data_IF_297580323903
#
_entry.id   IF_297580323903
#
_cell.length_a   1.000
_cell.length_b   1.000
_cell.length_c   1.000
_cell.angle_alpha   90.00
_cell.angle_beta   90.00
_cell.angle_gamma   90.00
#
_symmetry.space_group_name_H-M   'P 1'
#
loop_
_entity.id
_entity.type
_entity.pdbx_description
1 polymer ?
#
# COMPACT_ATOMS: atom_id res chain seq x y z
N UNK A 1 -5.93 -20.25 31.59
CA UNK A 1 -4.64 -19.54 30.48
C UNK A 1 -6.07 -19.45 29.34
N UNK A 2 -5.81 -18.00 29.09
CA UNK A 2 -7.09 -17.34 27.89
C UNK A 2 -6.78 -17.54 26.24
N UNK A 3 -6.28 -18.63 26.12
CA UNK A 3 -6.14 -19.70 24.84
C UNK A 3 -7.00 -18.26 24.35
N UNK A 4 -8.23 -17.65 23.77
CA UNK A 4 -8.79 -17.16 22.75
C UNK A 4 -8.22 -15.57 22.56
N UNK A 5 -7.83 -14.89 23.78
CA UNK A 5 -7.44 -13.61 23.38
C UNK A 5 -6.01 -13.62 23.08
N UNK A 6 -5.41 -14.49 23.10
CA UNK A 6 -4.12 -14.67 22.40
C UNK A 6 -3.83 -15.35 21.27
N UNK A 7 -4.88 -16.12 20.60
CA UNK A 7 -4.93 -16.35 19.11
C UNK A 7 -5.44 -15.47 18.45
N UNK A 8 -6.52 -13.80 19.06
CA UNK A 8 -6.95 -13.05 18.65
C UNK A 8 -6.13 -11.92 18.32
N UNK A 9 -4.99 -12.01 19.48
CA UNK A 9 -4.25 -11.12 19.29
C UNK A 9 -3.18 -10.62 18.23
N UNK A 10 -2.60 -12.33 18.41
CA UNK A 10 -1.63 -12.74 17.23
C UNK A 10 -2.20 -13.04 15.52
N UNK A 11 -3.54 -13.22 15.81
CA UNK A 11 -4.26 -13.05 14.16
C UNK A 11 -4.15 -11.37 13.77
N UNK A 12 -4.46 -10.22 14.61
CA UNK A 12 -4.73 -9.07 14.29
C UNK A 12 -3.23 -8.74 14.01
N UNK A 13 -1.90 -9.10 14.40
CA UNK A 13 -1.06 -8.39 14.32
C UNK A 13 -0.37 -9.09 13.40
N UNK A 14 -0.38 -10.58 12.61
CA UNK A 14 -0.34 -10.85 10.99
C UNK A 14 -0.82 -9.99 10.17
N UNK A 15 -2.36 -10.00 10.34
CA UNK A 15 -3.40 -8.63 9.42
C UNK A 15 -2.11 -7.54 9.19
N UNK A 16 -2.08 -6.68 10.30
CA UNK A 16 -1.30 -5.45 10.66
C UNK A 16 0.04 -5.62 9.61
N UNK A 17 0.93 -6.63 9.93
CA UNK A 17 2.04 -6.86 9.01
C UNK A 17 1.45 -6.82 7.25
N UNK A 18 0.35 -7.66 7.47
CA UNK A 18 0.23 -7.77 5.86
C UNK A 18 -0.11 -6.86 5.41
N UNK A 19 -0.64 -5.73 6.13
CA UNK A 19 -0.89 -5.12 5.04
C UNK A 19 -0.07 -4.05 4.97
N UNK A 20 1.10 -3.83 5.71
CA UNK A 20 2.02 -2.71 6.11
C UNK A 20 2.97 -3.56 4.95
N UNK A 21 3.15 -4.77 4.97
CA UNK A 21 3.88 -5.05 3.82
C UNK A 21 3.58 -4.44 1.72
N UNK A 22 2.33 -4.65 2.28
CA UNK A 22 1.34 -4.21 0.22
C UNK A 22 1.77 -2.61 0.22
N UNK A 23 1.84 -1.84 1.73
CA UNK A 23 1.94 -0.20 1.80
C UNK A 23 3.45 0.33 1.11
N UNK A 24 4.52 -0.81 1.76
CA UNK A 24 6.12 -0.77 1.27
C UNK A 24 5.50 -1.05 0.14
N UNK A 25 5.43 -2.01 -0.97
CA UNK A 25 5.30 -2.41 -2.17
C UNK A 25 4.96 -0.71 -3.10
N UNK A 26 3.60 -0.36 -2.58
CA UNK A 26 3.57 0.88 -3.36
C UNK A 26 4.71 2.04 -2.66
N UNK A 27 4.65 2.17 -1.32
CA UNK A 27 5.73 3.47 -1.45
C UNK A 27 7.11 3.57 -2.10
N UNK A 28 7.49 1.83 -2.30
CA UNK A 28 8.73 2.08 -2.84
C UNK A 28 8.68 2.39 -4.67
N UNK A 29 7.32 2.19 -5.26
CA UNK A 29 7.27 2.03 -6.67
C UNK A 29 6.54 4.00 -6.32
N UNK A 30 5.96 4.54 -5.63
CA UNK A 30 5.56 5.66 -5.43
C UNK A 30 6.88 6.55 -5.53
N UNK A 31 8.18 5.99 -4.70
CA UNK A 31 9.49 7.04 -4.95
C UNK A 31 10.26 6.92 -6.20
N UNK A 32 9.50 6.01 -7.34
CA UNK A 32 9.88 6.49 -8.83
C UNK A 32 8.86 6.99 -9.79
N UNK A 33 7.67 7.84 -8.78
CA UNK A 33 7.05 8.40 -9.69
C UNK A 33 7.68 10.09 -9.61
N UNK A 34 6.93 10.64 -10.46
CA UNK A 34 7.29 12.36 -10.38
C UNK A 34 6.67 12.76 -9.43
N UNK A 35 6.66 13.83 -9.01
CA UNK A 35 6.10 14.54 -7.93
C UNK A 35 4.46 14.74 -8.11
N UNK A 36 3.81 15.36 -9.60
CA UNK A 36 2.70 15.12 -9.82
C UNK A 36 2.03 13.70 -10.26
N UNK A 37 2.85 12.84 -10.18
CA UNK A 37 1.88 11.79 -10.29
C UNK A 37 1.71 11.11 -8.84
N UNK A 38 2.51 11.47 -7.99
CA UNK A 38 2.34 11.23 -6.11
C UNK A 38 1.67 12.08 -5.67
N UNK A 39 1.54 13.77 -6.34
CA UNK A 39 0.21 14.13 -6.05
C UNK A 39 -1.12 13.38 -6.71
N UNK A 40 -0.95 13.05 -7.41
CA UNK A 40 -2.16 12.51 -8.07
C UNK A 40 -2.64 11.07 -7.60
N UNK A 41 -1.67 10.02 -7.00
CA UNK A 41 -2.14 9.39 -5.91
C UNK A 41 -2.57 10.10 -4.93
N UNK A 42 -1.81 10.87 -3.87
CA UNK A 42 -2.36 11.16 -2.75
C UNK A 42 -4.15 12.36 -2.59
N UNK A 43 -4.30 12.79 -3.96
CA UNK A 43 -5.50 12.97 -4.45
C UNK A 43 -6.63 12.11 -4.54
N UNK A 44 -6.08 11.05 -4.66
CA UNK A 44 -7.10 10.07 -5.33
C UNK A 44 -7.31 9.06 -4.08
N UNK A 45 -5.82 8.80 -3.03
CA UNK A 45 -6.32 7.98 -1.64
C UNK A 45 -5.96 8.42 -0.54
N UNK A 46 -5.53 9.97 0.06
CA UNK A 46 -5.84 11.14 0.66
C UNK A 46 -3.89 10.93 1.20
N UNK A 47 -3.23 9.40 0.62
CA UNK A 47 -2.01 8.79 1.20
C UNK A 47 -2.07 7.66 0.98
N UNK A 48 -0.57 7.25 1.56
CA UNK A 48 -0.52 5.68 1.40
C UNK A 48 -0.73 5.27 2.63
N UNK A 49 -1.25 6.11 3.79
CA UNK A 49 -1.38 5.54 5.19
C UNK A 49 -3.19 5.06 5.34
N UNK A 50 -3.73 6.07 4.70
CA UNK A 50 -4.73 6.24 3.90
C UNK A 50 -5.67 5.58 3.52
N UNK A 51 -4.77 4.78 2.36
CA UNK A 51 -5.13 3.72 1.37
C UNK A 51 -6.04 2.53 2.22
N UNK A 52 -6.75 2.02 1.86
CA UNK A 52 -8.69 1.11 2.50
C UNK A 52 -7.77 -0.05 1.47
N UNK A 53 -7.25 -1.45 2.15
CA UNK A 53 -7.08 -2.69 2.04
C UNK A 53 -7.68 -3.05 0.64
N UNK A 54 -8.61 -3.14 0.64
CA UNK A 54 -9.57 -3.30 -0.63
C UNK A 54 -9.12 -2.46 -1.80
N UNK A 55 -8.45 -1.65 -2.21
CA UNK A 55 -8.05 -0.56 -2.82
C UNK A 55 -6.38 -0.99 -3.28
N UNK A 56 -5.91 -1.17 -2.65
CA UNK A 56 -3.85 -1.45 -2.31
C UNK A 56 -3.80 -2.62 -3.84
N UNK A 57 -4.82 -3.41 -4.60
CA UNK A 57 -4.22 -4.26 -5.39
C UNK A 57 -4.83 -2.80 -6.87
N UNK A 58 -5.00 -2.47 -6.34
CA UNK A 58 -5.73 -1.42 -7.60
C UNK A 58 -4.69 -0.25 -7.64
N UNK A 59 -4.76 0.11 -6.37
CA UNK A 59 -3.48 1.19 -6.24
C UNK A 59 -2.00 0.94 -6.62
N UNK A 60 -1.46 -0.37 -6.20
CA UNK A 60 -0.30 -0.64 -6.64
C UNK A 60 -0.28 -1.02 -8.06
N UNK A 61 -1.02 -1.76 -8.97
CA UNK A 61 -1.11 -1.78 -10.72
C UNK A 61 -0.80 -0.53 -11.40
N UNK A 62 -2.04 0.50 -10.50
CA UNK A 62 -2.16 1.93 -11.67
C UNK A 62 -0.48 2.46 -10.83
N UNK A 63 0.10 2.58 -9.78
CA UNK A 63 1.32 2.85 -9.90
C UNK A 63 2.67 2.33 -10.30
N UNK A 64 2.51 0.68 -10.31
CA UNK A 64 3.61 -0.30 -11.28
C UNK A 64 3.12 0.55 -12.77
N UNK A 65 2.02 0.83 -13.26
CA UNK A 65 2.09 0.98 -14.77
C UNK A 65 2.71 2.59 -15.09
N UNK A 66 2.38 3.46 -13.85
CA UNK A 66 3.22 4.26 -13.92
C UNK A 66 4.48 4.32 -14.40
N UNK A 67 5.24 3.86 -13.17
CA UNK A 67 6.88 3.94 -13.49
C UNK A 67 7.32 2.91 -14.58
N UNK A 68 6.39 2.10 -15.36
CA UNK A 68 6.62 1.60 -16.12
C UNK A 68 6.89 2.62 -17.53
N UNK A 69 5.65 3.20 -16.96
CA UNK A 69 6.07 3.94 -18.31
C UNK A 69 6.76 4.86 -18.12
N UNK A 70 7.23 5.52 -17.07
CA UNK A 70 8.70 6.62 -16.56
C UNK A 70 9.93 5.73 -17.31
N UNK A 71 9.62 4.58 -17.40
CA UNK A 71 11.33 3.52 -17.36
C UNK A 71 11.19 3.61 -18.77
N UNK A 72 10.26 3.77 -20.00
CA UNK A 72 10.29 3.34 -21.29
C UNK A 72 10.64 4.68 -22.21
N UNK A 73 10.85 5.48 -21.68
CA UNK A 73 11.60 7.05 -21.89
C UNK A 73 13.31 7.19 -21.78
#
# INVERSE_FOLDING_TARGET
MDWTNEFDTKTKEMKDNFIESKRNLIRDLLNQCTEGQRELFNRMYQGIEELPEEKMRWAYHQVKSTVEKNNKH
#
